data_IF_103869395847
#
_entry.id   IF_103869395847
#
_cell.length_a   1.000
_cell.length_b   1.000
_cell.length_c   1.000
_cell.angle_alpha   90.00
_cell.angle_beta   90.00
_cell.angle_gamma   90.00
#
_symmetry.space_group_name_H-M   'P 1'
#
loop_
_entity.id
_entity.type
_entity.pdbx_description
1 polymer ?
#
# COMPACT_ATOMS: atom_id res chain seq x y z
N UNK A 1 1.22 14.54 -16.88
CA UNK A 1 1.36 13.87 -15.90
C UNK A 1 2.88 14.05 -15.20
N UNK A 2 3.28 13.47 -13.95
CA UNK A 2 4.35 14.52 -14.07
C UNK A 2 5.74 13.46 -13.07
N UNK A 3 6.44 14.12 -14.22
CA UNK A 3 7.75 13.27 -14.35
C UNK A 3 8.62 12.98 -12.64
N UNK A 4 9.08 14.29 -12.36
CA UNK A 4 9.61 14.14 -10.70
C UNK A 4 8.95 13.29 -10.16
N UNK A 5 7.78 12.57 -9.80
CA UNK A 5 6.73 12.42 -9.27
C UNK A 5 6.92 10.61 -9.56
N UNK A 6 7.38 10.59 -10.66
CA UNK A 6 7.63 8.86 -11.43
C UNK A 6 9.09 8.67 -11.17
N UNK A 7 10.03 9.70 -10.23
CA UNK A 7 11.49 9.07 -10.58
C UNK A 7 11.37 9.12 -8.81
N UNK A 8 10.80 9.68 -8.01
CA UNK A 8 10.29 9.54 -7.03
C UNK A 8 9.93 8.17 -5.91
N UNK A 9 9.00 7.59 -7.34
CA UNK A 9 8.82 6.11 -6.95
C UNK A 9 9.88 5.29 -7.52
N UNK A 10 10.28 5.61 -8.27
CA UNK A 10 11.56 4.50 -9.01
C UNK A 10 12.79 4.30 -7.43
N UNK A 11 13.18 5.88 -7.28
CA UNK A 11 14.15 5.46 -6.15
C UNK A 11 13.29 4.92 -4.92
N UNK A 12 12.24 5.31 -4.56
CA UNK A 12 11.26 4.48 -3.61
C UNK A 12 11.98 2.68 -3.63
N UNK A 13 11.20 2.56 -4.75
CA UNK A 13 11.00 1.05 -5.27
C UNK A 13 12.23 0.33 -4.88
N UNK A 14 14.01 1.00 -5.44
CA UNK A 14 15.00 0.85 -5.39
C UNK A 14 15.50 0.61 -3.87
N UNK A 15 15.12 1.74 -2.82
CA UNK A 15 15.64 1.54 -1.36
C UNK A 15 14.79 0.30 -0.62
N UNK A 16 13.29 0.16 -1.17
CA UNK A 16 12.50 -0.88 -0.84
C UNK A 16 13.02 -2.00 -0.95
N UNK A 17 13.81 -2.35 -2.21
CA UNK A 17 13.74 -3.82 -2.85
C UNK A 17 15.24 -4.24 -1.66
N UNK A 18 16.44 -3.25 -1.51
CA UNK A 18 17.58 -3.34 -0.93
C UNK A 18 16.99 -3.80 0.45
N UNK A 19 16.39 -2.87 1.18
CA UNK A 19 15.85 -3.45 2.67
C UNK A 19 15.29 -4.90 2.63
N UNK A 20 14.75 -5.61 1.77
CA UNK A 20 14.21 -6.78 1.83
C UNK A 20 14.70 -7.79 1.20
N UNK A 21 16.53 -7.74 1.06
CA UNK A 21 17.10 -8.57 0.35
C UNK A 21 16.44 -8.81 -1.55
N UNK A 22 16.11 -8.12 -1.84
CA UNK A 22 15.73 -8.54 -3.29
C UNK A 22 16.42 -7.26 -4.41
N UNK A 23 17.17 -6.69 -4.04
CA UNK A 23 17.91 -5.91 -4.63
C UNK A 23 17.97 -6.04 -5.89
N UNK A 24 18.71 -7.02 -6.23
CA UNK A 24 19.52 -7.47 -7.49
C UNK A 24 18.63 -7.86 -8.69
N UNK A 25 17.54 -8.25 -8.52
CA UNK A 25 16.41 -8.43 -9.18
C UNK A 25 15.52 -6.83 -9.56
N UNK A 26 15.46 -6.31 -8.87
CA UNK A 26 14.84 -5.10 -8.40
C UNK A 26 15.40 -3.93 -9.35
N UNK A 27 16.80 -3.89 -9.29
CA UNK A 27 17.42 -2.69 -9.20
C UNK A 27 17.34 -2.24 -11.04
N UNK A 28 17.53 -3.18 -11.91
CA UNK A 28 16.88 -3.08 -13.52
C UNK A 28 15.45 -2.29 -13.48
N UNK A 29 14.45 -3.14 -12.93
CA UNK A 29 13.10 -2.34 -13.26
C UNK A 29 12.91 -0.46 -12.78
N UNK A 30 14.13 -0.62 -11.49
CA UNK A 30 13.87 0.94 -10.88
C UNK A 30 14.41 2.02 -12.14
N UNK A 31 15.98 1.46 -12.76
CA UNK A 31 16.25 2.32 -13.85
C UNK A 31 15.27 2.25 -14.91
N UNK A 32 14.84 1.42 -15.29
CA UNK A 32 14.40 1.27 -16.70
C UNK A 32 12.50 2.38 -16.50
N UNK A 33 11.79 2.42 -15.32
CA UNK A 33 11.44 3.52 -14.61
C UNK A 33 11.25 4.66 -14.99
N UNK A 34 13.04 4.69 -14.61
CA UNK A 34 13.59 6.14 -14.61
C UNK A 34 13.70 6.85 -15.90
N UNK A 35 14.10 6.03 -16.94
CA UNK A 35 14.37 6.42 -18.14
C UNK A 35 13.42 6.69 -18.54
N UNK A 36 12.13 5.64 -18.71
CA UNK A 36 11.04 6.12 -19.34
C UNK A 36 10.25 7.09 -19.01
N UNK A 37 10.30 7.54 -17.45
CA UNK A 37 9.38 8.75 -17.06
C UNK A 37 10.41 9.88 -17.86
N UNK A 38 12.29 9.93 -17.67
CA UNK A 38 12.39 11.12 -18.47
C UNK A 38 12.25 11.40 -20.09
N UNK A 39 12.30 9.89 -20.69
CA UNK A 39 11.52 10.03 -21.88
C UNK A 39 9.68 9.97 -21.85
N UNK A 40 9.32 10.51 -20.90
CA UNK A 40 7.80 10.72 -21.06
C UNK A 40 7.48 9.36 -21.49
N UNK A 41 7.52 8.20 -21.65
CA UNK A 41 7.12 6.88 -22.23
C UNK A 41 6.03 6.33 -21.35
N UNK A 42 4.96 6.83 -21.02
CA UNK A 42 4.05 6.49 -19.75
C UNK A 42 3.94 4.85 -20.30
N UNK A 43 3.16 4.46 -21.19
CA UNK A 43 2.98 2.74 -21.55
C UNK A 43 3.96 1.89 -20.45
N UNK A 44 5.31 2.83 -21.16
CA UNK A 44 6.47 1.77 -21.12
C UNK A 44 6.61 1.86 -19.29
N UNK A 45 6.52 3.05 -18.34
CA UNK A 45 6.60 2.85 -17.11
C UNK A 45 5.35 2.00 -16.66
N UNK A 46 4.44 2.15 -16.58
CA UNK A 46 3.26 1.00 -16.37
C UNK A 46 3.33 0.15 -16.79
N UNK A 47 4.17 -0.44 -17.95
CA UNK A 47 4.43 -2.29 -18.28
C UNK A 47 5.73 -2.51 -17.32
N UNK A 48 6.57 -1.41 -16.75
CA UNK A 48 8.01 -1.92 -16.12
C UNK A 48 7.26 -1.71 -14.51
N UNK A 49 6.53 -1.15 -13.48
CA UNK A 49 5.83 -1.24 -12.83
C UNK A 49 5.08 -2.53 -12.64
N UNK A 50 4.33 -3.14 -13.45
CA UNK A 50 3.87 -4.12 -13.71
C UNK A 50 5.02 -5.72 -13.97
N UNK A 51 6.05 -4.91 -14.44
CA UNK A 51 7.26 -6.15 -14.22
C UNK A 51 7.88 -6.56 -12.53
N UNK A 52 7.89 -4.68 -12.29
CA UNK A 52 8.38 -4.89 -11.41
C UNK A 52 7.84 -5.48 -9.98
N UNK A 53 6.53 -5.62 -9.79
CA UNK A 53 5.31 -6.17 -8.85
C UNK A 53 5.56 -7.73 -9.43
N UNK A 54 5.77 -8.37 -10.39
CA UNK A 54 5.93 -9.71 -10.84
C UNK A 54 6.77 -10.45 -9.78
N UNK A 55 8.01 -9.42 -10.50
CA UNK A 55 9.55 -9.83 -9.77
C UNK A 55 9.68 -9.31 -8.56
N UNK A 56 8.90 -8.66 -7.72
CA UNK A 56 9.05 -8.93 -6.51
C UNK A 56 8.05 -9.72 -5.73
N UNK A 57 7.23 -10.16 -5.78
CA UNK A 57 6.69 -11.04 -6.02
C UNK A 57 6.98 -12.46 -6.04
N UNK A 58 7.51 -13.26 -6.99
CA UNK A 58 8.69 -14.18 -7.37
C UNK A 58 9.69 -14.28 -6.28
N UNK A 59 10.49 -13.13 -5.65
CA UNK A 59 11.28 -12.94 -4.66
C UNK A 59 11.39 -13.44 -3.20
N UNK A 60 9.55 -12.73 -3.53
CA UNK A 60 9.39 -13.00 -1.90
C UNK A 60 9.28 -14.41 -1.85
N UNK A 61 8.64 -15.10 -2.88
CA UNK A 61 8.24 -16.45 -3.03
C UNK A 61 9.64 -17.85 -3.15
N UNK A 62 10.64 -17.29 -3.59
CA UNK A 62 11.76 -17.89 -3.51
C UNK A 62 12.03 -18.02 -1.93
N UNK A 63 12.31 -16.79 -1.47
CA UNK A 63 12.58 -16.57 -0.03
C UNK A 63 11.56 -17.64 0.73
N UNK A 64 10.70 -18.02 0.56
CA UNK A 64 9.73 -18.66 1.44
C UNK A 64 9.15 -17.41 2.59
N UNK A 65 9.31 -16.00 1.87
CA UNK A 65 8.75 -15.09 3.04
C UNK A 65 6.77 -15.40 3.20
N UNK A 66 7.08 -16.19 3.71
CA UNK A 66 5.27 -16.19 3.67
C UNK A 66 4.76 -14.93 4.13
N UNK A 67 5.63 -15.12 5.15
CA UNK A 67 5.24 -13.29 6.50
C UNK A 67 5.88 -11.91 5.52
N UNK A 68 6.95 -11.94 5.12
CA UNK A 68 7.06 -10.84 4.20
C UNK A 68 5.75 -10.17 3.12
N UNK A 69 5.80 -11.18 2.37
CA UNK A 69 4.57 -10.59 1.31
C UNK A 69 3.02 -10.74 1.92
N UNK A 70 2.78 -11.07 2.96
CA UNK A 70 1.54 -10.54 4.32
C UNK A 70 1.52 -8.98 4.69
N UNK A 71 2.96 -8.86 4.63
CA UNK A 71 3.13 -7.45 5.33
C UNK A 71 3.04 -6.57 4.30
N UNK A 72 3.60 -7.07 3.13
CA UNK A 72 3.72 -6.40 1.96
C UNK A 72 2.08 -6.15 0.90
N UNK A 73 1.30 -7.11 0.74
CA UNK A 73 -0.22 -7.42 0.63
C UNK A 73 -1.12 -6.11 1.64
N UNK A 74 -0.72 -6.09 2.98
CA UNK A 74 -1.31 -5.59 4.08
C UNK A 74 -0.58 -3.64 3.47
N UNK A 75 0.76 -3.56 3.34
CA UNK A 75 0.94 -2.02 2.97
C UNK A 75 0.04 -1.29 1.38
N UNK A 76 0.11 -2.52 0.58
CA UNK A 76 -0.77 -2.29 -0.42
C UNK A 76 -1.93 -1.73 -0.50
N UNK A 77 -2.70 -2.62 0.88
CA UNK A 77 -3.85 -1.98 0.88
C UNK A 77 -4.06 -0.85 1.56
N UNK A 78 -3.38 -0.67 2.51
CA UNK A 78 -3.44 0.78 2.77
C UNK A 78 -3.12 1.74 2.17
N UNK A 79 -2.31 1.47 1.19
CA UNK A 79 -2.04 2.12 0.27
C UNK A 79 -3.28 2.82 -0.23
N UNK A 80 -4.01 1.59 -0.83
CA UNK A 80 -4.79 2.05 -1.96
C UNK A 80 -5.72 1.82 -1.24
N UNK A 81 -6.44 2.27 0.04
CA UNK A 81 -7.37 2.80 0.67
C UNK A 81 -6.78 3.86 0.88
N UNK A 82 -6.00 4.67 1.56
CA UNK A 82 -5.08 5.97 1.47
C UNK A 82 -5.83 6.69 -0.18
N UNK A 83 -5.70 6.25 -0.96
CA UNK A 83 -5.57 6.76 -2.61
C UNK A 83 -6.88 6.75 -2.81
N UNK A 84 -7.85 5.81 -2.50
CA UNK A 84 -9.38 5.30 -2.95
C UNK A 84 -10.06 6.48 -2.10
N UNK A 85 -9.81 6.71 -0.53
CA UNK A 85 -10.38 7.45 -0.28
C UNK A 85 -10.12 9.31 -0.34
N UNK A 86 -8.96 9.31 -0.87
CA UNK A 86 -8.64 10.80 -1.28
C UNK A 86 -9.11 11.00 -2.52
N UNK A 87 -9.23 10.23 -3.50
CA UNK A 87 -10.08 10.02 -4.46
C UNK A 87 -11.69 10.64 -4.50
N UNK A 88 -12.12 9.27 -3.62
CA UNK A 88 -13.86 9.74 -3.43
C UNK A 88 -14.54 10.76 -2.43
N UNK A 89 -12.80 11.64 -1.28
CA UNK A 89 -13.40 12.72 -0.70
C UNK A 89 -12.89 13.84 -1.23
N UNK A 90 -12.62 13.62 -2.99
CA UNK A 90 -12.85 14.95 -3.77
C UNK A 90 -13.93 14.90 -4.71
N UNK A 91 -14.67 14.26 -4.74
CA UNK A 91 -15.83 13.96 -5.28
C UNK A 91 -16.33 12.63 -4.71
N UNK A 92 -17.30 12.54 -3.77
CA UNK A 92 -18.12 11.87 -3.15
C UNK A 92 -19.04 11.09 -4.40
N UNK A 93 -18.96 10.05 -4.22
CA UNK A 93 -20.19 9.15 -4.98
C UNK A 93 -20.28 7.95 -4.53
N UNK A 94 -21.32 7.40 -3.89
CA UNK A 94 -21.67 6.38 -2.97
C UNK A 94 -21.46 5.22 -3.49
N UNK A 95 -20.94 4.58 -5.14
CA UNK A 95 -20.33 3.89 -5.59
C UNK A 95 -18.84 3.66 -5.31
N UNK A 96 -18.35 4.63 -5.20
CA UNK A 96 -16.64 4.54 -4.94
C UNK A 96 -16.62 3.98 -3.39
N UNK A 97 -17.29 5.03 -2.71
CA UNK A 97 -17.42 5.06 -1.28
C UNK A 97 -17.42 3.01 -0.64
N UNK A 98 -18.63 2.68 -1.23
CA UNK A 98 -18.83 1.13 -1.19
C UNK A 98 -17.74 0.42 -1.64
N UNK A 99 -16.79 0.57 -2.37
CA UNK A 99 -15.24 -0.04 -3.28
C UNK A 99 -14.21 -0.84 -1.60
N UNK A 100 -14.60 0.33 -0.59
CA UNK A 100 -13.97 0.23 0.73
C UNK A 100 -14.69 -0.65 1.91
N UNK A 101 -15.87 -1.49 1.72
CA UNK A 101 -16.43 -2.32 2.37
C UNK A 101 -16.10 -3.70 2.50
N UNK A 102 -14.65 -3.88 2.94
CA UNK A 102 -14.25 -4.87 2.75
C UNK A 102 -13.67 -5.82 4.69
N UNK A 103 -14.84 -5.57 5.03
CA UNK A 103 -14.60 -6.03 6.04
C UNK A 103 -13.87 -7.53 6.90
N UNK A 104 -13.87 -8.51 5.94
CA UNK A 104 -13.63 -10.09 6.22
C UNK A 104 -12.06 -9.44 5.74
N UNK A 105 -11.34 -8.76 5.05
CA UNK A 105 -10.30 -8.19 4.25
C UNK A 105 -9.56 -7.69 5.47
N UNK A 106 -10.07 -6.29 6.27
CA UNK A 106 -9.54 -6.37 7.68
C UNK A 106 -9.05 -7.29 8.55
N UNK A 107 -9.95 -8.22 8.88
CA UNK A 107 -10.08 -9.46 9.86
C UNK A 107 -8.96 -10.00 9.58
N UNK A 108 -8.92 -10.56 8.51
CA UNK A 108 -7.99 -11.23 7.82
C UNK A 108 -6.54 -10.89 8.11
N UNK A 109 -6.47 -8.93 7.63
CA UNK A 109 -5.14 -8.40 8.36
C UNK A 109 -4.75 -8.52 9.77
N UNK A 110 -5.82 -8.23 10.57
CA UNK A 110 -5.71 -8.05 11.72
C UNK A 110 -5.09 -9.69 12.13
N UNK A 111 -5.65 -10.52 12.36
CA UNK A 111 -5.41 -12.19 12.31
C UNK A 111 -3.67 -12.16 11.55
N UNK A 112 -3.72 -12.16 11.04
CA UNK A 112 -2.11 -11.55 10.05
C UNK A 112 -1.13 -11.57 10.84
N UNK A 113 -1.05 -10.00 11.37
CA UNK A 113 -0.47 -9.47 12.28
C UNK A 113 -0.40 -9.45 13.30
N UNK A 114 -1.61 -10.75 14.36
CA UNK A 114 -1.66 -11.30 15.50
C UNK A 114 -0.60 -12.61 15.08
N UNK A 115 -0.44 -13.46 14.26
CA UNK A 115 -0.21 -14.60 14.37
C UNK A 115 1.53 -14.56 13.74
N UNK A 116 1.99 -12.86 14.02
CA UNK A 116 3.41 -12.51 13.81
C UNK A 116 3.91 -11.90 14.71
N UNK A 117 3.91 -12.41 16.34
CA UNK A 117 4.23 -12.10 17.27
C UNK A 117 5.23 -11.05 17.41
N UNK A 118 6.74 -11.69 16.25
CA UNK A 118 7.93 -11.38 16.49
C UNK A 118 8.31 -10.05 15.80
N UNK A 119 7.47 -9.47 14.71
CA UNK A 119 6.91 -8.06 14.74
C UNK A 119 6.26 -7.13 15.03
N UNK A 120 7.37 -6.66 16.69
CA UNK A 120 6.86 -6.00 17.92
C UNK A 120 7.29 -5.08 17.71
N UNK A 121 7.56 -4.19 16.14
CA UNK A 121 7.93 -2.67 16.44
C UNK A 121 6.89 -1.78 16.54
N UNK A 122 7.07 -0.77 17.15
CA UNK A 122 5.85 0.50 17.16
C UNK A 122 5.15 0.99 16.35
N UNK A 123 5.56 0.73 14.95
CA UNK A 123 4.76 0.89 13.86
C UNK A 123 4.03 -0.26 13.52
N UNK A 124 4.18 -1.54 13.65
CA UNK A 124 2.99 -2.36 13.60
C UNK A 124 1.77 -2.30 14.22
N UNK A 125 2.43 -1.82 15.95
CA UNK A 125 1.44 -1.54 16.76
C UNK A 125 0.29 -0.57 16.73
N UNK A 126 0.90 0.73 16.04
CA UNK A 126 0.20 1.70 15.32
C UNK A 126 -0.80 1.17 14.20
N UNK A 127 -0.45 -0.09 12.81
CA UNK A 127 -1.11 -0.15 12.12
C UNK A 127 -2.15 -0.99 13.08
N UNK A 128 -2.12 -2.18 14.24
CA UNK A 128 -3.20 -3.09 14.50
C UNK A 128 -4.69 -2.16 15.12
N UNK A 129 -3.50 -1.01 15.78
CA UNK A 129 -4.60 0.19 16.19
C UNK A 129 -5.49 0.64 15.36
N UNK A 130 -4.97 1.23 14.35
CA UNK A 130 -5.78 1.29 12.66
C UNK A 130 -6.53 0.81 12.56
N UNK A 131 -5.94 -0.98 12.10
CA UNK A 131 -7.26 -1.83 11.62
C UNK A 131 -8.44 -1.80 12.26
N UNK A 132 -8.34 -1.71 13.65
CA UNK A 132 -9.22 -1.63 14.81
C UNK A 132 -10.10 -0.37 14.18
N UNK A 133 -9.77 0.79 14.48
CA UNK A 133 -9.89 1.82 14.27
C UNK A 133 -10.96 1.99 12.38
N UNK A 134 -10.29 1.60 11.51
CA UNK A 134 -10.81 1.87 10.53
C UNK A 134 -12.49 0.44 10.17
N UNK A 135 -12.76 -0.62 11.11
CA UNK A 135 -13.11 -1.34 10.80
C UNK A 135 -14.11 -1.22 10.74
N UNK A 136 -15.28 -0.55 12.07
CA UNK A 136 -16.39 0.38 12.30
C UNK A 136 -16.69 1.29 11.32
N UNK A 137 -16.03 1.75 10.48
CA UNK A 137 -16.07 2.93 9.75
C UNK A 137 -16.58 2.61 8.15
N UNK A 138 -16.06 1.18 7.87
CA UNK A 138 -16.29 0.65 6.47
C UNK A 138 -17.49 -1.06 7.02
N UNK A 139 -17.30 -1.31 7.45
CA UNK A 139 -18.53 -2.50 7.93
C UNK A 139 -19.73 -1.33 9.28
N UNK A 140 -20.63 -0.78 8.15
CA UNK A 140 -21.12 -0.40 8.72
C UNK A 140 -22.78 -1.27 8.59
N UNK A 141 -22.90 -2.24 8.33
CA UNK A 141 -24.09 -3.51 7.99
C UNK A 141 -24.31 -2.95 6.71
N UNK A 142 -26.14 -2.69 6.45
CA UNK A 142 -26.72 -2.51 5.69
C UNK A 142 -26.88 -0.83 5.21
N UNK A 143 -26.10 0.09 6.55
CA UNK A 143 -25.89 1.49 5.89
C UNK A 143 -24.69 1.52 4.42
N UNK A 144 -25.06 3.09 3.78
CA UNK A 144 -24.11 3.07 2.94
C UNK A 144 -22.81 3.99 3.76
N UNK A 145 -21.79 3.47 3.29
CA UNK A 145 -20.75 4.41 3.77
C UNK A 145 -20.67 5.57 3.70
N UNK A 146 -20.51 6.83 4.75
CA UNK A 146 -20.23 7.92 4.63
C UNK A 146 -19.33 8.75 4.00
N UNK A 147 -19.54 10.10 3.67
CA UNK A 147 -18.63 11.15 3.23
C UNK A 147 -17.21 11.33 4.68
N UNK A 148 -17.89 11.34 6.21
CA UNK A 148 -17.17 11.51 7.16
C UNK A 148 -16.75 9.98 7.04
N UNK A 149 -16.98 9.00 7.08
CA UNK A 149 -16.45 7.77 7.13
C UNK A 149 -14.93 7.70 6.27
N UNK A 150 -15.54 7.66 5.35
CA UNK A 150 -14.57 7.81 4.07
C UNK A 150 -13.44 8.94 4.53
N UNK A 151 -13.57 10.32 5.14
CA UNK A 151 -12.88 11.29 5.40
C UNK A 151 -11.93 10.66 6.73
N UNK A 152 -12.43 10.14 7.55
CA UNK A 152 -11.47 9.54 8.54
C UNK A 152 -10.99 8.31 8.26
N UNK A 153 -11.20 7.38 7.33
CA UNK A 153 -10.26 6.82 6.67
C UNK A 153 -9.17 7.31 6.18
N UNK A 154 -9.16 8.24 5.62
CA UNK A 154 -8.49 8.67 4.86
C UNK A 154 -7.29 10.08 5.66
N UNK A 155 -7.88 10.12 7.24
CA UNK A 155 -6.58 10.62 7.90
C UNK A 155 -6.08 9.55 8.34
N UNK A 156 -6.61 8.35 8.75
CA UNK A 156 -5.91 7.49 9.64
C UNK A 156 -4.85 6.92 8.67
N UNK A 157 -4.99 6.73 7.47
CA UNK A 157 -4.40 6.00 6.33
C UNK A 157 -3.05 7.21 6.07
N UNK A 158 -3.42 8.34 6.10
CA UNK A 158 -2.40 9.20 5.61
C UNK A 158 -1.29 9.17 6.65
N UNK A 159 -1.93 9.26 7.97
CA UNK A 159 -1.15 9.09 9.55
C UNK A 159 -0.41 8.02 9.57
N UNK A 160 -0.95 7.04 9.48
CA UNK A 160 0.02 5.99 9.07
C UNK A 160 1.38 5.88 7.98
N UNK A 161 1.03 6.65 6.96
CA UNK A 161 2.24 6.73 6.01
C UNK A 161 2.93 7.55 6.06
N UNK A 162 2.71 8.62 7.06
CA UNK A 162 3.79 9.15 7.66
C UNK A 162 4.41 8.09 8.19
N UNK A 163 4.27 7.38 9.28
CA UNK A 163 4.58 6.79 10.60
C UNK A 163 5.80 5.86 9.83
N UNK A 164 5.31 5.12 8.61
CA UNK A 164 6.11 4.30 8.03
C UNK A 164 6.81 5.33 7.04
N UNK A 165 6.71 6.42 6.67
CA UNK A 165 8.06 6.73 5.83
C UNK A 165 8.96 7.32 5.87
N UNK A 166 8.51 8.10 8.14
CA UNK A 166 9.69 8.99 8.02
C UNK A 166 10.99 8.29 9.26
N UNK A 167 10.49 7.09 9.65
CA UNK A 167 11.60 6.15 10.16
C UNK A 167 12.73 5.62 9.10
N UNK A 168 13.11 6.78 8.75
CA UNK A 168 14.86 6.61 8.23
C UNK A 168 15.73 7.18 9.42
#
# INVERSE_FOLDING_TARGET
>A
QDAPAVKDIGQRVLSLAKGIGVGASITPHAKAITEAADKRKWESVRQELDRTQSSVQGAMNELQDQKLSQLVSLGGWLRGTQILTAVVSKHFTQEGAELLHQPDLLRYFGDRLTAMPEYSVPVVESIKRALVEVRPLIDSGSKPISPEAVRKVNEITTRLDGEIVTRQ
#
